data_IF_572412272189
#
_entry.id   IF_572412272189
#
_cell.length_a   1.000
_cell.length_b   1.000
_cell.length_c   1.000
_cell.angle_alpha   90.00
_cell.angle_beta   90.00
_cell.angle_gamma   90.00
#
_symmetry.space_group_name_H-M   'P 1'
#
loop_
_entity.id
_entity.type
_entity.pdbx_description
1 polymer ?
#
# COMPACT_ATOMS: atom_id res chain seq x y z
N UNK A 1 -0.30 -6.12 -17.29
CA UNK A 1 -0.44 -4.36 -17.24
C UNK A 1 1.22 -3.74 -17.87
N UNK A 2 0.78 -2.78 -19.08
CA UNK A 2 1.81 -1.94 -19.42
C UNK A 2 3.09 -1.43 -18.36
N UNK A 3 4.00 -1.53 -18.80
CA UNK A 3 4.81 -0.69 -18.44
C UNK A 3 4.90 0.77 -17.85
N UNK A 4 4.49 1.66 -18.11
CA UNK A 4 3.73 3.32 -17.80
C UNK A 4 2.86 2.60 -16.87
N UNK A 5 1.80 1.92 -17.30
CA UNK A 5 0.45 1.23 -15.50
C UNK A 5 1.47 0.99 -14.57
N UNK A 6 2.71 0.53 -14.66
CA UNK A 6 3.12 0.17 -13.66
C UNK A 6 4.35 1.04 -12.87
N UNK A 7 4.49 1.93 -13.66
CA UNK A 7 5.72 3.33 -13.47
C UNK A 7 4.96 4.28 -12.36
N UNK A 8 3.19 4.26 -13.23
CA UNK A 8 2.33 5.35 -12.47
C UNK A 8 2.10 4.90 -10.98
N UNK A 9 1.81 3.40 -10.99
CA UNK A 9 0.96 2.77 -9.89
C UNK A 9 2.01 3.29 -8.87
N UNK A 10 3.41 2.83 -9.44
CA UNK A 10 4.73 3.11 -7.84
C UNK A 10 5.00 4.56 -7.53
N UNK A 11 4.73 5.54 -8.23
CA UNK A 11 4.37 6.64 -8.16
C UNK A 11 3.28 7.24 -6.77
N UNK A 12 2.10 6.38 -7.29
CA UNK A 12 0.74 6.99 -6.61
C UNK A 12 1.54 5.78 -5.30
N UNK A 13 1.77 4.85 -5.11
CA UNK A 13 2.41 4.38 -3.95
C UNK A 13 3.59 5.05 -3.35
N UNK A 14 4.33 5.66 -3.99
CA UNK A 14 5.20 6.40 -3.07
C UNK A 14 4.94 8.07 -2.50
N UNK A 15 3.76 8.44 -3.15
CA UNK A 15 2.98 9.31 -2.84
C UNK A 15 2.50 9.27 -1.45
N UNK A 16 2.08 8.16 -0.80
CA UNK A 16 1.33 7.72 0.69
C UNK A 16 2.44 7.95 1.35
N UNK A 17 1.70 8.73 2.45
CA UNK A 17 2.12 8.75 4.07
C UNK A 17 2.66 7.62 4.74
N UNK A 18 4.23 8.00 5.16
CA UNK A 18 4.48 6.99 6.39
C UNK A 18 3.39 6.94 7.49
N UNK A 19 2.72 5.69 8.02
CA UNK A 19 3.51 4.07 7.59
C UNK A 19 3.00 3.66 6.42
N UNK A 20 1.43 4.10 5.59
CA UNK A 20 0.84 3.61 4.87
C UNK A 20 1.78 2.81 3.69
N UNK A 21 2.97 3.67 3.13
CA UNK A 21 3.80 3.44 2.25
C UNK A 21 4.24 2.61 2.68
N UNK A 22 5.02 2.23 3.89
CA UNK A 22 5.87 0.96 4.00
C UNK A 22 5.35 -0.27 4.37
N UNK A 23 3.75 0.15 5.03
CA UNK A 23 3.35 -1.14 4.85
C UNK A 23 2.59 -1.59 3.65
N UNK A 24 2.12 -1.09 2.31
CA UNK A 24 2.42 -1.16 1.03
C UNK A 24 3.75 -1.85 0.45
N UNK A 25 4.18 -1.44 0.34
CA UNK A 25 5.55 -1.87 0.49
C UNK A 25 6.10 -2.88 0.27
N UNK A 26 5.88 -3.41 1.79
CA UNK A 26 5.89 -4.64 2.57
C UNK A 26 5.10 -5.84 2.30
N UNK A 27 3.91 -5.02 2.21
CA UNK A 27 2.59 -6.29 1.60
C UNK A 27 2.92 -6.87 0.30
N UNK A 28 3.38 -6.13 -0.90
CA UNK A 28 2.92 -6.45 -2.09
C UNK A 28 4.75 -6.33 -3.12
N UNK A 29 5.25 -6.06 -2.45
CA UNK A 29 6.50 -6.22 -3.06
C UNK A 29 7.38 -7.55 -2.00
N UNK A 30 7.53 -7.79 -0.82
CA UNK A 30 8.18 -8.69 0.12
C UNK A 30 6.83 -9.29 0.30
N UNK A 31 5.98 -9.87 -0.16
CA UNK A 31 4.70 -10.42 0.31
C UNK A 31 4.69 -10.98 1.97
N UNK A 32 5.08 -9.54 2.62
CA UNK A 32 4.75 -10.09 4.39
C UNK A 32 3.00 -10.12 4.40
N UNK A 33 3.03 -10.64 5.46
CA UNK A 33 1.16 -10.78 5.97
C UNK A 33 0.89 -9.58 7.20
N UNK A 34 -0.03 -9.04 7.51
CA UNK A 34 -0.55 -8.47 7.89
C UNK A 34 0.07 -8.26 9.70
N UNK A 35 0.50 -9.51 10.27
CA UNK A 35 1.07 -9.75 11.71
C UNK A 35 2.80 -9.97 11.63
N UNK A 36 3.50 -10.46 10.34
CA UNK A 36 4.76 -9.57 10.21
C UNK A 36 5.19 -8.28 9.88
N UNK A 37 3.94 -7.67 9.26
CA UNK A 37 4.48 -5.94 9.14
C UNK A 37 3.77 -5.57 10.00
N UNK A 38 3.37 -5.80 11.13
CA UNK A 38 2.93 -5.19 12.44
C UNK A 38 4.23 -5.44 13.31
N UNK A 39 4.70 -6.75 13.64
CA UNK A 39 5.80 -6.62 13.96
C UNK A 39 7.11 -5.77 13.51
N UNK A 40 7.43 -5.93 12.03
CA UNK A 40 8.56 -5.13 11.59
C UNK A 40 8.30 -3.72 12.15
N UNK A 41 7.18 -3.17 11.73
CA UNK A 41 6.42 -1.91 11.95
C UNK A 41 6.23 -1.17 13.78
N UNK A 42 6.28 -2.32 14.59
CA UNK A 42 6.06 -2.13 16.03
C UNK A 42 4.09 -1.24 15.89
N UNK A 43 3.51 -1.57 15.15
CA UNK A 43 2.22 -1.31 15.14
C UNK A 43 1.44 -2.29 15.47
N UNK A 44 0.06 -2.26 16.01
CA UNK A 44 -1.06 -2.94 16.22
C UNK A 44 -1.38 -3.30 14.81
N UNK A 45 -1.88 -4.99 14.58
CA UNK A 45 -1.95 -5.77 13.61
C UNK A 45 -3.59 -5.16 12.55
N UNK A 46 -4.29 -4.76 13.80
CA UNK A 46 -5.50 -4.03 12.88
C UNK A 46 -5.23 -2.45 12.63
N UNK A 47 -4.33 -2.07 13.25
CA UNK A 47 -3.75 -0.94 12.00
C UNK A 47 -3.71 -1.00 10.93
N UNK A 48 -2.65 -2.12 10.86
CA UNK A 48 -2.26 -2.23 9.39
C UNK A 48 -3.25 -3.12 8.58
N UNK A 49 -3.83 -3.57 9.08
CA UNK A 49 -5.17 -4.24 8.40
C UNK A 49 -5.84 -2.88 8.44
N UNK A 50 -6.65 -1.60 8.91
CA UNK A 50 -7.07 -0.57 8.63
C UNK A 50 -6.20 0.46 7.61
N UNK A 51 -5.04 0.58 7.40
CA UNK A 51 -4.08 1.42 6.86
C UNK A 51 -4.41 0.43 5.88
N UNK A 52 -3.89 -0.96 5.31
CA UNK A 52 -4.24 -1.45 4.34
C UNK A 52 -5.54 -1.62 3.52
N UNK A 53 -6.20 -1.28 4.09
CA UNK A 53 -7.92 -1.21 3.40
C UNK A 53 -7.58 0.34 2.89
N UNK A 54 -7.49 1.14 3.69
CA UNK A 54 -7.65 2.91 3.72
C UNK A 54 -6.69 2.94 2.17
N UNK A 55 -5.65 2.30 2.24
CA UNK A 55 -4.62 2.63 0.99
C UNK A 55 -5.17 1.73 -0.32
N UNK A 56 -5.30 0.55 0.11
CA UNK A 56 -6.40 0.20 -1.41
C UNK A 56 -7.44 1.14 -1.65
N UNK A 57 -8.12 1.34 -0.68
CA UNK A 57 -8.90 2.16 -1.51
C UNK A 57 -8.94 3.45 -2.44
N UNK A 58 -8.20 4.26 -1.75
CA UNK A 58 -6.91 5.43 -2.65
C UNK A 58 -6.71 4.93 -3.44
N UNK A 59 -5.52 3.73 -3.70
CA UNK A 59 -5.45 3.44 -4.68
C UNK A 59 -6.44 2.85 -6.21
N UNK A 60 -7.55 2.36 -5.78
CA UNK A 60 -9.24 2.21 -6.33
C UNK A 60 -9.07 3.87 -6.80
N UNK A 61 -9.71 4.72 -6.40
CA UNK A 61 -10.22 5.81 -6.59
C UNK A 61 -9.30 6.46 -7.56
N UNK A 62 -7.88 6.63 -7.17
CA UNK A 62 -6.72 7.10 -8.33
C UNK A 62 -7.32 6.11 -9.64
N UNK A 63 -6.72 4.90 -9.82
CA UNK A 63 -7.19 4.30 -11.08
C UNK A 63 -8.66 4.35 -11.56
N UNK A 64 -9.64 4.75 -10.97
CA UNK A 64 -11.14 5.10 -11.69
C UNK A 64 -10.82 6.35 -12.35
N UNK A 65 -10.35 7.29 -11.48
CA UNK A 65 -10.30 8.45 -11.74
C UNK A 65 -9.34 9.47 -12.88
N UNK A 66 -8.26 8.36 -12.95
CA UNK A 66 -7.46 7.83 -14.28
C UNK A 66 -8.33 7.83 -15.58
N UNK A 67 -9.17 7.24 -15.92
CA UNK A 67 -10.51 7.29 -16.76
C UNK A 67 -11.08 8.60 -17.15
#
# INVERSE_FOLDING_TARGET
ISKETYTELNQMIESFPEPEREIMKRRFYEGQRPHEISEALSLHVRQVHNKLYRSRQRLRTWWMNRK
#
